data_IF_944250632466
#
_entry.id   IF_944250632466
#
_cell.length_a   1.000
_cell.length_b   1.000
_cell.length_c   1.000
_cell.angle_alpha   90.00
_cell.angle_beta   90.00
_cell.angle_gamma   90.00
#
_symmetry.space_group_name_H-M   'P 1'
#
loop_
_entity.id
_entity.type
_entity.pdbx_description
1 polymer ?
#
# COMPACT_ATOMS: atom_id res chain seq x y z
N UNK A 1 23.96 37.76 -19.88
CA UNK A 1 22.21 37.12 -19.99
C UNK A 1 21.87 36.06 -18.74
N UNK A 2 21.46 36.76 -17.97
CA UNK A 2 21.18 35.68 -16.84
C UNK A 2 19.97 35.31 -16.89
N UNK A 3 20.11 33.91 -16.89
CA UNK A 3 19.15 32.99 -16.73
C UNK A 3 17.94 32.82 -15.63
N UNK A 4 16.94 33.49 -15.75
CA UNK A 4 16.20 33.66 -14.21
C UNK A 4 15.93 31.69 -14.27
N UNK A 5 16.43 31.58 -13.31
CA UNK A 5 15.86 30.33 -12.44
C UNK A 5 14.55 30.27 -12.13
N UNK A 6 13.33 30.45 -12.51
CA UNK A 6 12.27 30.50 -11.77
C UNK A 6 12.37 29.29 -10.59
N UNK A 7 11.88 29.74 -9.54
CA UNK A 7 11.86 28.91 -8.23
C UNK A 7 10.57 28.11 -8.82
N UNK A 8 11.00 26.57 -8.82
CA UNK A 8 9.44 25.99 -8.90
C UNK A 8 9.12 25.78 -7.65
N UNK A 9 7.73 26.61 -7.27
CA UNK A 9 7.14 27.10 -6.24
C UNK A 9 6.77 24.92 -6.18
N UNK A 10 6.73 25.13 -4.50
CA UNK A 10 6.15 23.53 -4.56
C UNK A 10 5.12 23.41 -4.56
N UNK A 11 4.14 23.38 -5.55
CA UNK A 11 2.87 22.92 -5.62
C UNK A 11 2.16 22.19 -4.64
N UNK A 12 1.77 22.36 -3.80
CA UNK A 12 0.52 21.81 -2.40
C UNK A 12 0.19 20.40 -3.55
N UNK A 13 0.54 19.19 -2.85
CA UNK A 13 -0.23 18.24 -3.29
C UNK A 13 -2.18 18.50 -3.52
N UNK A 14 -2.51 18.99 -2.17
CA UNK A 14 -3.92 19.65 -2.96
C UNK A 14 -4.33 20.10 -4.19
N UNK A 15 -3.23 21.56 -4.26
CA UNK A 15 -3.50 21.75 -5.93
C UNK A 15 -3.51 21.25 -7.05
N UNK A 16 -2.48 20.42 -6.61
CA UNK A 16 -2.17 19.44 -7.66
C UNK A 16 -3.31 19.07 -8.40
N UNK A 17 -3.67 18.28 -7.01
CA UNK A 17 -4.97 17.38 -7.55
C UNK A 17 -6.06 17.91 -7.75
N UNK A 18 -6.29 19.52 -7.35
CA UNK A 18 -7.19 20.23 -8.17
C UNK A 18 -7.26 20.11 -9.23
N UNK A 19 -5.86 20.75 -9.87
CA UNK A 19 -5.61 20.92 -11.37
C UNK A 19 -5.81 19.64 -11.95
N UNK A 20 -5.26 18.78 -11.80
CA UNK A 20 -5.18 17.03 -12.04
C UNK A 20 -7.01 16.51 -12.22
N UNK A 21 -7.67 17.65 -11.46
CA UNK A 21 -9.19 16.41 -11.67
C UNK A 21 -9.92 17.66 -12.40
N UNK A 22 -9.43 18.77 -13.26
CA UNK A 22 -9.38 19.77 -13.64
C UNK A 22 -9.04 19.48 -14.79
N UNK A 23 -8.23 18.70 -15.59
CA UNK A 23 -7.79 17.79 -16.36
C UNK A 23 -6.69 17.99 -16.91
N UNK A 24 -5.56 18.99 -15.40
CA UNK A 24 -4.07 19.20 -16.07
C UNK A 24 -3.29 18.20 -16.16
N UNK A 25 -2.49 17.64 -17.23
CA UNK A 25 -2.01 16.27 -17.38
C UNK A 25 -0.84 16.74 -16.49
N UNK A 26 -0.01 17.65 -16.23
CA UNK A 26 1.33 17.94 -16.06
C UNK A 26 0.57 18.15 -14.62
N UNK A 27 0.60 18.40 -13.58
CA UNK A 27 -0.02 18.53 -12.40
C UNK A 27 -0.16 17.08 -12.15
N UNK A 28 -0.87 16.14 -12.82
CA UNK A 28 -1.50 14.90 -12.60
C UNK A 28 -0.43 13.67 -12.65
N UNK A 29 0.75 14.18 -13.50
CA UNK A 29 2.00 13.46 -13.69
C UNK A 29 2.69 13.65 -12.61
N UNK A 30 2.84 14.75 -12.15
CA UNK A 30 3.67 15.39 -11.03
C UNK A 30 3.22 14.67 -9.61
N UNK A 31 1.80 14.53 -9.44
CA UNK A 31 1.37 13.87 -8.19
C UNK A 31 1.82 12.49 -8.52
N UNK A 32 1.38 12.02 -9.51
CA UNK A 32 1.94 10.25 -10.09
C UNK A 32 3.53 10.14 -9.66
N UNK A 33 4.30 10.62 -9.92
CA UNK A 33 5.89 10.98 -9.95
C UNK A 33 5.89 11.13 -8.34
N UNK A 34 5.44 12.10 -7.36
CA UNK A 34 5.26 11.96 -5.69
C UNK A 34 5.26 11.03 -5.08
N UNK A 35 4.27 10.39 -5.38
CA UNK A 35 3.46 9.32 -4.91
C UNK A 35 3.44 7.82 -5.12
N UNK A 36 4.39 7.90 -6.37
CA UNK A 36 4.53 6.22 -6.94
C UNK A 36 5.01 5.21 -5.81
N UNK A 37 6.72 6.29 -4.92
CA UNK A 37 7.21 5.11 -4.50
C UNK A 37 6.30 5.09 -3.18
N UNK A 38 5.45 5.38 -2.75
CA UNK A 38 4.38 5.59 -1.37
C UNK A 38 3.34 4.49 -2.11
N UNK A 39 2.81 4.41 -3.12
CA UNK A 39 2.32 3.27 -4.01
C UNK A 39 2.88 1.91 -3.18
N UNK A 40 4.00 2.06 -4.30
CA UNK A 40 4.74 0.62 -4.08
C UNK A 40 5.21 0.19 -3.03
N UNK A 41 5.63 1.12 -1.91
CA UNK A 41 6.25 0.71 -0.57
C UNK A 41 4.57 -0.30 -0.42
N UNK A 42 3.81 0.41 -0.01
CA UNK A 42 2.88 0.18 0.40
C UNK A 42 2.41 -0.96 -0.24
N UNK A 43 1.83 -1.39 -0.96
CA UNK A 43 1.58 -2.41 -1.77
C UNK A 43 2.72 -3.80 -1.85
N UNK A 44 3.52 -3.45 -1.74
CA UNK A 44 5.08 -4.55 -1.90
C UNK A 44 4.91 -5.10 -0.15
N UNK A 45 4.66 -4.31 0.72
CA UNK A 45 4.50 -4.38 2.53
C UNK A 45 3.36 -5.92 2.57
N UNK A 46 1.95 -5.33 1.52
CA UNK A 46 1.09 -5.79 2.17
C UNK A 46 1.41 -7.39 1.13
N UNK A 47 1.60 -7.56 -0.17
CA UNK A 47 1.84 -8.45 -0.86
C UNK A 47 3.52 -9.17 -0.84
N UNK A 48 4.38 -9.05 -0.16
CA UNK A 48 5.93 -9.50 -0.67
C UNK A 48 6.34 -9.57 -1.71
N UNK A 49 5.76 -9.61 -2.89
CA UNK A 49 5.89 -9.70 -4.17
C UNK A 49 6.65 -8.46 -5.39
N UNK A 50 7.66 -8.07 -5.54
CA UNK A 50 7.43 -7.26 -6.39
C UNK A 50 7.13 -6.99 -7.69
N UNK A 51 6.78 -7.97 -8.75
CA UNK A 51 6.30 -8.13 -9.71
C UNK A 51 4.64 -7.60 -9.32
N UNK A 52 3.78 -8.22 -8.26
CA UNK A 52 2.32 -8.06 -8.07
C UNK A 52 2.60 -6.74 -7.36
N UNK A 53 3.44 -6.11 -6.32
CA UNK A 53 3.59 -4.43 -6.17
C UNK A 53 3.74 -3.73 -7.50
N UNK A 54 4.31 -3.94 -8.21
CA UNK A 54 4.32 -3.31 -9.61
C UNK A 54 3.21 -3.00 -10.21
N UNK A 55 2.64 -4.37 -10.83
CA UNK A 55 1.49 -4.65 -10.73
C UNK A 55 -0.02 -3.91 -10.15
N UNK A 56 0.12 -3.75 -9.26
CA UNK A 56 -0.68 -2.69 -8.54
C UNK A 56 -0.45 -1.34 -8.74
N UNK A 57 0.79 -0.67 -8.79
CA UNK A 57 1.40 0.73 -8.53
C UNK A 57 0.79 0.98 -10.16
N UNK A 58 0.87 0.49 -11.02
CA UNK A 58 0.67 0.80 -12.25
C UNK A 58 -1.35 0.88 -12.50
N UNK A 59 -2.07 -0.21 -11.84
CA UNK A 59 -3.20 -0.12 -11.94
C UNK A 59 -3.93 0.83 -11.24
N UNK A 60 -3.12 1.02 -9.98
CA UNK A 60 -3.63 2.52 -8.91
C UNK A 60 -3.26 3.73 -9.72
N UNK A 61 -2.13 3.75 -10.40
CA UNK A 61 -1.91 5.27 -11.39
C UNK A 61 -2.90 5.27 -12.34
N UNK A 62 -3.39 4.22 -13.48
CA UNK A 62 -4.19 4.29 -14.16
C UNK A 62 -5.73 4.45 -13.66
N UNK A 63 -6.25 3.65 -12.45
CA UNK A 63 -7.68 4.26 -12.05
C UNK A 63 -7.61 5.77 -11.42
N UNK A 64 -6.54 6.27 -10.98
CA UNK A 64 -5.78 7.50 -10.12
C UNK A 64 -6.87 8.42 -11.09
N UNK A 65 -6.62 8.63 -13.00
CA UNK A 65 -6.78 9.72 -13.27
C UNK A 65 -8.42 9.74 -13.09
N UNK A 66 -9.04 8.75 -12.89
CA UNK A 66 -10.57 8.74 -12.73
C UNK A 66 -10.90 8.90 -11.50
N UNK A 67 -10.46 8.53 -10.27
CA UNK A 67 -10.93 8.88 -8.68
C UNK A 67 -10.43 10.05 -8.55
N UNK A 68 -8.98 10.81 -9.40
CA UNK A 68 -9.08 11.88 -8.49
C UNK A 68 -9.98 13.26 -8.29
N UNK A 69 -10.64 12.74 -9.64
CA UNK A 69 -11.88 13.71 -9.49
C UNK A 69 -13.14 13.66 -7.88
N UNK A 70 -12.80 12.44 -7.51
CA UNK A 70 -13.52 12.69 -6.12
C UNK A 70 -12.60 13.18 -4.54
N UNK A 71 -11.61 13.09 -4.89
CA UNK A 71 -10.53 14.15 -3.86
C UNK A 71 -11.32 15.55 -3.62
N UNK A 72 -11.43 15.87 -2.40
CA UNK A 72 -12.07 17.24 -2.59
C UNK A 72 -11.19 18.30 -1.23
N UNK A 73 -9.83 18.29 -1.23
CA UNK A 73 -8.99 18.52 -0.61
C UNK A 73 -9.58 18.30 0.91
N UNK A 74 -9.91 17.90 1.83
CA UNK A 74 -10.48 18.04 3.41
C UNK A 74 -9.47 17.15 4.10
N UNK A 75 -8.42 16.60 3.18
CA UNK A 75 -7.26 15.79 4.33
C UNK A 75 -5.69 15.60 3.19
N UNK A 76 -4.79 15.55 3.69
CA UNK A 76 -3.73 14.79 3.11
C UNK A 76 -4.51 13.97 1.75
N UNK A 77 -3.29 14.06 0.77
CA UNK A 77 -3.62 13.63 -0.75
C UNK A 77 -3.29 12.19 -0.21
N UNK A 78 -2.21 11.75 0.74
CA UNK A 78 -2.14 10.50 0.99
C UNK A 78 -3.38 9.74 1.70
N UNK A 79 -4.11 10.32 2.82
CA UNK A 79 -5.09 9.73 3.34
C UNK A 79 -6.00 9.42 2.51
N UNK A 80 -6.18 9.80 1.13
CA UNK A 80 -7.33 9.92 0.24
C UNK A 80 -6.98 8.89 -0.61
N UNK A 81 -5.65 8.62 -1.44
CA UNK A 81 -4.88 7.67 -1.69
C UNK A 81 -4.43 6.30 -1.14
N UNK A 82 -4.10 6.17 0.31
CA UNK A 82 -4.50 5.02 0.65
C UNK A 82 -5.33 4.35 0.62
N UNK A 83 -6.74 4.30 1.01
CA UNK A 83 -7.66 3.39 0.20
C UNK A 83 -7.84 2.82 -0.91
N UNK A 84 -7.33 3.79 -1.90
CA UNK A 84 -7.40 3.05 -3.24
C UNK A 84 -6.35 2.32 -3.44
N UNK A 85 -5.06 2.20 -2.77
CA UNK A 85 -3.95 1.48 -2.44
C UNK A 85 -4.45 -0.11 -1.76
N UNK A 86 -5.01 0.10 -0.99
CA UNK A 86 -5.33 -1.10 -0.05
C UNK A 86 -6.50 -1.68 -1.24
N UNK A 87 -7.29 -1.19 -1.58
CA UNK A 87 -8.46 -1.83 -2.37
C UNK A 87 -7.94 -2.41 -3.63
N UNK A 88 -7.01 -1.75 -4.32
CA UNK A 88 -6.33 -2.54 -5.39
C UNK A 88 -5.69 -4.08 -4.79
N UNK A 89 -4.92 -3.97 -3.59
CA UNK A 89 -4.13 -4.85 -3.10
C UNK A 89 -5.30 -6.00 -2.78
N UNK A 90 -6.65 -5.64 -2.38
CA UNK A 90 -7.51 -6.42 -1.91
C UNK A 90 -8.06 -6.93 -3.20
N UNK A 91 -8.48 -6.63 -4.08
CA UNK A 91 -9.18 -6.84 -5.59
C UNK A 91 -8.05 -7.71 -6.33
N UNK A 92 -6.62 -7.42 -6.28
CA UNK A 92 -5.98 -8.32 -6.94
C UNK A 92 -5.93 -10.14 -5.86
N UNK A 93 -5.54 -9.64 -4.90
CA UNK A 93 -6.28 -10.89 -4.04
C UNK A 93 -7.34 -11.57 -4.55
N UNK A 94 -8.37 -11.22 -4.25
CA UNK A 94 -9.44 -11.87 -5.05
C UNK A 94 -9.59 -12.48 -6.17
N UNK A 95 -9.07 -11.62 -7.30
CA UNK A 95 -8.79 -12.17 -8.74
C UNK A 95 -7.87 -13.24 -8.34
N UNK A 96 -6.69 -13.35 -7.94
CA UNK A 96 -6.24 -14.64 -7.78
C UNK A 96 -6.52 -15.45 -7.28
N UNK A 97 -7.11 -15.19 -6.40
CA UNK A 97 -8.16 -15.99 -5.80
C UNK A 97 -8.96 -17.12 -6.39
N UNK A 98 -9.85 -16.37 -7.23
CA UNK A 98 -10.67 -16.95 -8.15
C UNK A 98 -9.80 -17.52 -9.18
N UNK A 99 -9.21 -16.87 -10.01
CA UNK A 99 -8.25 -17.86 -11.18
C UNK A 99 -7.90 -19.26 -10.04
N UNK A 100 -6.95 -19.17 -9.27
CA UNK A 100 -6.48 -20.51 -9.08
C UNK A 100 -8.07 -21.26 -8.49
N UNK A 101 -9.33 -21.31 -7.69
CA UNK A 101 -10.31 -21.79 -7.77
C UNK A 101 -10.77 -22.61 -9.28
N UNK A 102 -10.48 -21.75 -10.21
CA UNK A 102 -11.20 -22.09 -11.34
C UNK A 102 -10.06 -22.92 -11.92
N UNK A 103 -8.85 -22.72 -12.02
CA UNK A 103 -7.87 -23.95 -12.56
C UNK A 103 -8.28 -25.31 -11.55
N UNK A 104 -8.19 -25.17 -10.69
CA UNK A 104 -8.59 -26.53 -9.67
C UNK A 104 -9.84 -27.19 -10.07
N UNK A 105 -10.94 -26.04 -10.66
CA UNK A 105 -12.06 -26.88 -11.02
C UNK A 105 -12.02 -27.68 -12.51
N UNK A 106 -11.08 -27.20 -13.28
CA UNK A 106 -10.36 -27.55 -14.96
C UNK A 106 -9.44 -28.82 -14.48
N UNK A 107 -8.89 -29.03 -13.47
CA UNK A 107 -8.12 -30.22 -13.66
C UNK A 107 -6.75 -29.93 -14.05
N UNK A 108 -6.11 -28.48 -14.13
CA UNK A 108 -5.15 -28.05 -14.38
C UNK A 108 -4.22 -27.95 -13.42
N UNK A 109 -3.61 -28.79 -13.41
CA UNK A 109 -2.37 -29.06 -12.17
C UNK A 109 -1.26 -28.03 -12.45
N UNK A 110 -1.57 -26.80 -12.66
CA UNK A 110 -0.49 -25.72 -12.62
C UNK A 110 0.39 -25.77 -11.40
N UNK A 111 1.59 -26.42 -11.32
CA UNK A 111 2.17 -25.99 -10.23
C UNK A 111 1.70 -25.14 -9.68
N UNK A 112 1.16 -24.56 -8.14
CA UNK A 112 1.25 -23.45 -7.76
C UNK A 112 2.45 -23.20 -7.26
N UNK A 113 3.53 -22.31 -8.27
CA UNK A 113 4.42 -21.87 -7.47
C UNK A 113 3.87 -21.39 -6.14
N UNK A 114 4.12 -21.92 -5.24
CA UNK A 114 3.90 -21.52 -3.52
C UNK A 114 4.50 -20.26 -3.37
N UNK A 115 4.32 -19.24 -2.62
CA UNK A 115 4.97 -18.93 -2.29
C UNK A 115 6.45 -19.16 -1.98
N UNK A 116 7.34 -18.62 -2.84
CA UNK A 116 8.80 -18.70 -2.75
C UNK A 116 8.88 -18.35 -1.18
N UNK A 117 9.32 -19.13 -0.37
CA UNK A 117 9.36 -18.94 0.66
C UNK A 117 11.09 -17.90 0.55
N UNK A 118 11.23 -17.05 0.00
CA UNK A 118 12.41 -16.23 0.03
C UNK A 118 12.87 -16.84 1.82
N UNK A 119 14.07 -17.61 1.34
CA UNK A 119 14.97 -17.82 2.65
C UNK A 119 16.00 -16.74 2.19
N UNK A 120 15.52 -15.23 2.42
CA UNK A 120 16.53 -14.54 2.63
C UNK A 120 16.80 -14.89 4.68
N UNK A 121 18.04 -14.29 4.45
CA UNK A 121 19.15 -14.57 5.85
C UNK A 121 18.71 -12.92 6.36
N UNK A 122 17.85 -12.61 5.65
CA UNK A 122 17.36 -11.41 6.40
C UNK A 122 16.27 -11.04 7.58
N UNK A 123 16.36 -11.05 8.71
CA UNK A 123 15.71 -11.12 9.53
C UNK A 123 14.56 -9.91 9.55
N UNK A 124 14.66 -8.66 8.67
CA UNK A 124 13.77 -8.06 8.63
C UNK A 124 12.57 -8.47 7.66
N UNK A 125 12.98 -8.89 6.59
CA UNK A 125 12.60 -9.51 5.47
C UNK A 125 11.09 -10.88 6.27
N UNK A 126 11.77 -11.79 6.76
CA UNK A 126 11.11 -12.49 7.59
C UNK A 126 10.04 -11.87 8.55
N UNK A 127 10.60 -11.11 9.08
CA UNK A 127 9.51 -10.14 9.93
C UNK A 127 8.34 -9.65 9.24
N UNK A 128 8.24 -9.37 8.14
CA UNK A 128 7.37 -8.98 7.01
C UNK A 128 6.47 -9.94 6.50
N UNK A 129 7.35 -10.83 6.51
CA UNK A 129 6.53 -12.07 6.43
C UNK A 129 5.39 -12.34 7.12
N UNK A 130 5.71 -12.80 8.21
CA UNK A 130 5.26 -12.66 9.65
C UNK A 130 3.72 -11.80 9.63
N UNK A 131 4.51 -10.83 8.82
CA UNK A 131 3.04 -9.60 8.73
C UNK A 131 2.02 -9.27 8.26
N UNK A 132 2.67 -10.55 7.08
CA UNK A 132 1.86 -10.80 6.07
C UNK A 132 0.65 -11.38 6.15
N UNK A 133 0.83 -12.07 7.14
CA UNK A 133 -0.39 -13.53 8.01
C UNK A 133 -1.20 -12.88 8.78
N UNK A 134 -0.89 -11.58 9.42
CA UNK A 134 -1.66 -11.13 10.35
C UNK A 134 -3.33 -10.68 9.30
N UNK A 135 -4.57 -10.50 10.33
CA UNK A 135 -5.66 -9.93 10.53
C UNK A 135 -5.15 -8.65 9.44
N UNK A 136 -6.38 -8.41 8.20
CA UNK A 136 -5.97 -7.14 7.01
C UNK A 136 -5.84 -6.06 7.94
N UNK A 137 -6.88 -5.70 9.40
CA UNK A 137 -6.34 -4.60 9.89
C UNK A 137 -5.52 -4.59 11.01
N UNK A 138 -4.33 -5.89 11.49
CA UNK A 138 -3.88 -5.33 12.13
C UNK A 138 -2.15 -5.25 11.10
N UNK A 139 -2.36 -5.83 9.82
CA UNK A 139 -1.10 -5.94 9.03
C UNK A 139 -1.80 -4.39 8.23
N UNK A 140 -2.55 -3.57 7.83
CA UNK A 140 -2.99 -2.11 7.67
C UNK A 140 -2.28 -1.34 8.66
N UNK A 141 -2.09 -1.61 10.26
CA UNK A 141 -1.60 -1.13 10.90
C UNK A 141 -0.30 -0.94 11.10
N UNK A 142 0.67 -2.06 11.30
CA UNK A 142 2.03 -2.16 11.28
C UNK A 142 2.50 -1.53 10.13
N UNK A 143 2.13 -1.83 9.00
CA UNK A 143 2.14 -0.98 8.01
C UNK A 143 2.08 0.34 7.48
N UNK A 144 1.61 0.91 8.70
CA UNK A 144 1.27 2.41 7.98
C UNK A 144 2.34 2.66 9.27
N UNK A 145 2.39 2.52 11.04
CA UNK A 145 3.01 2.78 12.17
C UNK A 145 4.22 2.41 11.61
N UNK A 146 4.59 0.98 11.55
CA UNK A 146 6.08 0.63 11.30
C UNK A 146 6.73 0.76 9.68
N UNK A 147 6.34 0.30 8.59
CA UNK A 147 6.71 0.68 7.32
C UNK A 147 6.58 1.92 6.84
N UNK A 148 5.54 2.81 7.17
CA UNK A 148 5.32 4.57 6.46
C UNK A 148 5.93 5.06 8.10
N UNK A 149 6.32 4.91 9.21
CA UNK A 149 6.88 5.52 10.14
C UNK A 149 5.90 6.63 10.49
N UNK A 150 4.40 6.20 10.55
CA UNK A 150 3.59 7.10 10.91
C UNK A 150 3.37 7.16 12.35
N UNK A 151 3.06 8.08 12.81
CA UNK A 151 2.18 7.75 14.36
C UNK A 151 1.00 7.83 14.78
N UNK A 152 0.37 7.38 15.60
CA UNK A 152 -0.86 6.01 15.64
C UNK A 152 -1.87 7.24 15.64
N UNK A 153 -2.14 8.83 15.51
CA UNK A 153 -2.93 9.81 15.38
C UNK A 153 -2.92 9.72 13.66
N UNK A 154 -1.60 10.05 13.14
CA UNK A 154 -1.99 10.08 11.31
C UNK A 154 -2.23 8.66 11.08
N UNK A 155 -2.05 7.20 11.34
CA UNK A 155 -2.75 6.06 10.71
C UNK A 155 -3.70 5.85 11.36
N UNK A 156 -4.68 6.39 12.03
CA UNK A 156 -6.04 6.62 12.55
C UNK A 156 -6.34 7.53 11.66
N UNK A 157 -5.96 8.15 11.27
CA UNK A 157 -6.89 9.19 10.30
C UNK A 157 -7.04 8.51 8.95
N UNK A 158 -5.91 7.95 8.42
CA UNK A 158 -6.27 6.89 7.00
C UNK A 158 -6.85 5.50 7.26
N UNK A 159 -6.68 5.13 8.42
CA UNK A 159 -7.69 4.12 8.36
C UNK A 159 -9.16 4.37 8.76
N UNK A 160 -9.01 5.61 8.81
CA UNK A 160 -10.84 5.80 9.44
C UNK A 160 -11.66 5.38 10.42
N UNK A 161 -10.41 5.62 11.99
CA UNK A 161 -10.74 4.80 13.28
C UNK A 161 -9.73 5.58 14.01
N UNK A 162 -10.00 5.05 15.52
CA UNK A 162 -9.32 6.09 16.71
C UNK A 162 -7.81 5.97 16.40
N UNK A 163 -7.09 6.61 17.37
CA UNK A 163 -5.44 6.45 17.93
C UNK A 163 -5.65 5.09 18.66
N UNK A 164 -6.61 4.92 19.69
CA UNK A 164 -7.09 3.65 20.58
C UNK A 164 -7.10 2.90 19.88
N UNK A 165 -7.59 2.72 18.55
CA UNK A 165 -8.32 1.51 17.78
C UNK A 165 -6.77 1.12 17.23
N UNK A 166 -5.88 1.93 16.70
CA UNK A 166 -4.59 1.61 15.50
C UNK A 166 -3.71 1.47 16.80
N UNK A 167 -3.50 2.02 18.21
CA UNK A 167 -2.84 1.42 19.34
C UNK A 167 -3.16 -0.21 20.13
N UNK A 168 -4.50 -0.73 19.45
CA UNK A 168 -5.03 -1.75 20.20
C UNK A 168 -4.50 -2.75 18.86
N UNK A 169 -5.04 -2.20 17.91
CA UNK A 169 -4.32 -3.51 16.52
C UNK A 169 -2.65 -3.62 16.35
N UNK A 170 -1.71 -2.82 16.89
CA UNK A 170 -0.30 -2.53 17.20
C UNK A 170 -0.27 -3.48 18.07
N UNK A 171 -1.02 -3.76 19.54
CA UNK A 171 -0.62 -4.21 20.78
C UNK A 171 -1.17 -5.67 20.20
N UNK A 172 -2.11 -5.97 19.74
CA UNK A 172 -2.54 -7.45 19.13
C UNK A 172 -1.54 -8.15 18.39
N UNK A 173 -1.23 -7.16 17.46
CA UNK A 173 -0.42 -7.70 16.12
C UNK A 173 1.41 -7.76 16.87
N UNK A 174 1.79 -7.24 17.85
CA UNK A 174 2.91 -7.85 18.45
C UNK A 174 3.04 -8.95 19.41
N UNK A 175 2.02 -9.20 19.84
CA UNK A 175 1.54 -10.89 20.54
C UNK A 175 1.31 -12.08 19.56
N UNK A 176 0.82 -11.42 18.45
CA UNK A 176 0.95 -12.91 17.35
C UNK A 176 1.83 -13.04 16.56
N UNK A 177 2.46 -11.34 15.86
CA UNK A 177 3.85 -11.93 15.94
C UNK A 177 5.19 -12.66 16.53
N UNK A 178 5.10 -12.17 18.02
CA UNK A 178 6.04 -13.46 18.54
C UNK A 178 5.73 -14.22 19.17
N UNK A 179 4.44 -14.61 18.69
CA UNK A 179 3.76 -16.06 18.81
C UNK A 179 4.53 -16.83 17.62
N UNK A 180 4.67 -16.26 16.69
CA UNK A 180 4.84 -16.68 15.09
C UNK A 180 6.34 -16.78 14.86
N UNK A 181 7.10 -16.07 15.45
CA UNK A 181 8.30 -16.02 15.30
C UNK A 181 9.17 -17.04 16.63
N UNK A 182 8.31 -17.32 17.69
CA UNK A 182 8.95 -17.62 18.37
C UNK A 182 8.88 -19.53 18.36
N UNK A 183 7.87 -19.75 17.46
CA UNK A 183 7.05 -21.11 17.07
C UNK A 183 8.08 -21.26 15.79
N UNK A 184 8.77 -20.74 15.24
CA UNK A 184 9.55 -20.97 14.04
C UNK A 184 10.81 -21.39 14.44
N UNK A 185 11.46 -21.23 15.53
CA UNK A 185 12.88 -21.13 16.06
C UNK A 185 13.27 -22.66 16.68
N UNK A 186 12.29 -23.81 16.47
CA UNK A 186 12.10 -25.34 16.89
C UNK A 186 13.00 -25.96 15.71
#
# INVERSE_FOLDING_TARGET
MMALTMDEEDVSDGELARRAAAGDRASFAQLVERHYAFVFRVAYRMTGHRADAEDIAQDVCARLGRAIRTYRGGSAFTTWLYPVVVNAVRDQGRSAAREAARRQTYGIHARIEGKAACETDDPAEALWEAVRDLPPKQQEAVTLVYGETLSHAAAADLLGCTEATVSWHIHEAKKRLKRIMSAGEV
#
